data_IF_839554624933
#
_entry.id   IF_839554624933
#
_cell.length_a   1.000
_cell.length_b   1.000
_cell.length_c   1.000
_cell.angle_alpha   90.00
_cell.angle_beta   90.00
_cell.angle_gamma   90.00
#
_symmetry.space_group_name_H-M   'P 1'
#
loop_
_entity.id
_entity.type
_entity.pdbx_description
1 polymer ?
#
# COMPACT_ATOMS: atom_id res chain seq x y z
N UNK A 1 2.52 -18.58 14.97
CA UNK A 1 1.77 -18.01 14.61
C UNK A 1 2.02 -16.91 13.61
N UNK A 2 2.64 -16.76 12.49
CA UNK A 2 3.27 -15.58 11.56
C UNK A 2 2.29 -14.53 11.47
N UNK A 3 2.61 -13.17 11.73
CA UNK A 3 1.90 -12.14 11.82
C UNK A 3 2.21 -11.15 10.56
N UNK A 4 1.22 -11.27 9.68
CA UNK A 4 1.03 -10.52 8.29
C UNK A 4 0.96 -8.73 8.57
N UNK A 5 1.40 -8.43 7.06
CA UNK A 5 0.79 -6.79 7.35
C UNK A 5 -0.66 -6.32 8.13
N UNK A 6 -0.67 -5.38 8.71
CA UNK A 6 -1.80 -4.99 9.80
C UNK A 6 -2.93 -4.90 8.49
N UNK A 7 -4.51 -5.57 8.38
CA UNK A 7 -5.60 -5.36 7.60
C UNK A 7 -6.41 -4.05 8.52
N UNK A 8 -6.87 -3.14 7.69
CA UNK A 8 -7.65 -2.40 7.92
C UNK A 8 -8.98 -2.55 9.41
N UNK A 9 -9.25 -3.52 8.91
CA UNK A 9 -10.38 -3.97 9.85
C UNK A 9 -10.78 -4.52 11.59
N UNK A 10 -9.43 -4.61 11.90
CA UNK A 10 -9.05 -5.09 13.55
C UNK A 10 -9.42 -3.95 14.40
N UNK A 11 -9.65 -2.74 14.34
CA UNK A 11 -9.91 -1.59 15.47
C UNK A 11 -11.61 -1.38 16.00
N UNK A 12 -12.42 -2.36 15.42
CA UNK A 12 -13.92 -2.19 16.03
C UNK A 12 -14.51 -3.88 16.87
N UNK A 13 -13.96 -3.86 17.76
CA UNK A 13 -13.98 -5.46 18.39
C UNK A 13 -13.33 -5.36 20.07
N UNK A 14 -12.60 -4.09 20.88
CA UNK A 14 -12.22 -3.83 21.69
C UNK A 14 -13.02 -3.18 22.70
N UNK A 15 -14.53 -3.09 22.35
CA UNK A 15 -15.05 -2.70 23.38
C UNK A 15 -15.99 -3.66 24.57
N UNK A 16 -14.98 -4.09 26.06
CA UNK A 16 -15.48 -4.83 26.82
C UNK A 16 -14.61 -4.54 27.84
N UNK A 17 -15.65 -4.10 28.93
CA UNK A 17 -15.77 -3.14 30.19
C UNK A 17 -14.31 -3.78 30.93
N UNK A 18 -14.12 -2.44 31.82
CA UNK A 18 -12.97 -2.68 33.40
C UNK A 18 -13.77 -3.55 34.14
N UNK A 19 -13.27 -4.47 34.80
CA UNK A 19 -13.00 -4.50 36.50
C UNK A 19 -12.38 -5.42 37.05
N UNK A 20 -11.38 -5.90 37.47
CA UNK A 20 -11.47 -7.34 38.41
C UNK A 20 -10.12 -7.08 38.63
N UNK A 21 -9.09 -6.56 40.11
CA UNK A 21 -7.89 -7.27 40.76
C UNK A 21 -6.60 -7.59 40.23
N UNK A 22 -6.47 -6.61 40.45
CA UNK A 22 -4.79 -6.87 41.38
C UNK A 22 -3.73 -7.46 40.22
N UNK A 23 -2.41 -7.20 40.26
CA UNK A 23 -1.02 -7.83 40.69
C UNK A 23 -0.07 -6.88 39.66
N UNK A 24 0.84 -6.23 40.57
CA UNK A 24 2.43 -5.78 40.05
C UNK A 24 3.13 -6.95 39.81
N UNK A 25 3.68 -6.78 38.69
CA UNK A 25 4.60 -7.23 37.72
C UNK A 25 4.98 -6.59 36.68
N UNK A 26 6.25 -6.14 36.93
CA UNK A 26 6.96 -5.60 35.60
C UNK A 26 6.68 -5.86 34.53
N UNK A 27 5.28 -5.36 33.55
CA UNK A 27 5.14 -5.69 32.03
C UNK A 27 6.68 -5.24 31.22
N UNK A 28 6.94 -5.61 30.30
CA UNK A 28 8.10 -4.88 29.44
C UNK A 28 7.63 -3.73 28.73
N UNK A 29 7.47 -2.44 28.95
CA UNK A 29 7.11 -1.52 28.09
C UNK A 29 8.31 -1.31 27.05
N UNK A 30 8.39 -2.61 25.64
CA UNK A 30 9.47 -2.57 24.89
C UNK A 30 8.55 -4.04 24.19
N UNK A 31 7.94 -3.49 23.12
CA UNK A 31 7.53 -4.00 22.15
C UNK A 31 6.80 -3.91 21.15
N UNK A 32 7.02 -2.54 20.38
CA UNK A 32 6.57 -2.03 19.30
C UNK A 32 7.58 -1.09 18.96
N UNK A 33 8.45 -1.01 17.98
CA UNK A 33 9.01 -0.60 17.15
C UNK A 33 9.98 -1.81 16.05
N UNK A 34 9.15 -1.91 15.13
CA UNK A 34 10.46 -3.01 14.33
C UNK A 34 11.68 -2.53 14.13
N UNK A 35 12.60 -2.71 14.03
CA UNK A 35 13.90 -2.41 14.23
C UNK A 35 14.69 -2.50 13.17
N UNK A 36 13.90 -3.07 11.89
CA UNK A 36 14.40 -2.63 10.35
C UNK A 36 14.02 -1.30 9.69
N UNK A 37 15.36 -1.03 9.13
CA UNK A 37 15.58 0.30 8.12
C UNK A 37 14.85 0.40 7.09
N UNK A 38 13.94 1.18 6.63
CA UNK A 38 13.18 1.36 5.74
C UNK A 38 13.88 1.23 4.65
N UNK A 39 13.64 0.70 3.74
CA UNK A 39 14.06 0.35 2.58
C UNK A 39 13.67 0.93 1.42
N UNK A 40 13.31 1.95 0.28
CA UNK A 40 12.73 2.37 -0.83
C UNK A 40 12.26 1.52 -1.70
N UNK A 41 13.55 0.94 -1.80
CA UNK A 41 13.37 -0.36 -3.00
C UNK A 41 13.13 -1.89 -2.91
N UNK A 42 12.27 -2.17 -1.14
CA UNK A 42 11.61 -2.58 -0.97
C UNK A 42 10.09 -2.60 -1.37
N UNK A 43 9.82 -1.24 -1.35
CA UNK A 43 8.22 -0.68 -1.35
C UNK A 43 7.80 -0.39 -2.75
N UNK A 44 6.79 -0.32 -2.89
CA UNK A 44 5.97 0.60 -4.19
C UNK A 44 6.44 2.14 -4.37
N UNK A 45 6.47 2.92 -5.09
CA UNK A 45 6.65 3.78 -5.36
C UNK A 45 5.63 4.98 -4.58
N UNK A 46 4.95 4.57 -4.13
CA UNK A 46 3.59 5.06 -3.47
C UNK A 46 4.19 4.93 -1.81
N UNK A 47 5.17 4.02 -1.57
CA UNK A 47 5.43 3.78 -0.22
C UNK A 47 4.46 2.46 0.33
N UNK A 48 3.75 1.90 -0.81
CA UNK A 48 2.76 1.32 -0.14
C UNK A 48 3.45 -0.21 -0.17
N UNK A 49 3.15 -1.61 0.35
CA UNK A 49 3.60 -2.78 0.03
C UNK A 49 2.35 -3.55 -0.19
N UNK A 50 2.37 -4.19 -1.76
CA UNK A 50 1.29 -5.15 -1.97
C UNK A 50 1.47 -6.07 -0.55
N UNK A 51 -0.28 -6.45 -0.70
CA UNK A 51 -0.61 -7.32 0.15
C UNK A 51 -0.55 -8.91 0.18
N UNK A 52 -0.53 -9.71 0.38
CA UNK A 52 -0.27 -11.38 -0.09
C UNK A 52 -1.02 -11.82 -0.60
N UNK A 53 -1.92 -11.55 -0.56
CA UNK A 53 -3.46 -11.23 -1.14
C UNK A 53 -4.37 -10.92 -2.11
N UNK A 54 -3.45 -9.97 -2.89
CA UNK A 54 -3.58 -9.26 -3.79
C UNK A 54 -4.27 -10.50 -5.21
N UNK A 55 -5.62 -10.14 -5.12
CA UNK A 55 -6.21 -10.42 -6.55
C UNK A 55 -6.20 -10.28 -7.87
N UNK A 56 -5.14 -8.70 -8.32
CA UNK A 56 -4.97 -8.32 -9.52
C UNK A 56 -3.59 -9.44 -10.14
N UNK A 57 -3.16 -9.43 -8.95
CA UNK A 57 -1.33 -10.40 -8.94
C UNK A 57 -1.82 -11.63 -9.46
N UNK A 58 -2.50 -12.22 -8.44
CA UNK A 58 -2.54 -13.48 -8.52
C UNK A 58 -3.37 -14.11 -9.31
N UNK A 59 -4.28 -13.10 -9.93
CA UNK A 59 -5.22 -13.03 -11.34
C UNK A 59 -4.10 -12.76 -12.90
N UNK A 60 -3.51 -12.39 -12.39
CA UNK A 60 -2.25 -12.23 -13.80
C UNK A 60 -1.00 -13.59 -13.52
N UNK A 61 -0.98 -13.82 -12.26
CA UNK A 61 -0.03 -14.72 -12.81
C UNK A 61 -0.61 -16.21 -13.11
N UNK A 62 -2.11 -16.00 -12.44
CA UNK A 62 -2.49 -17.89 -12.53
C UNK A 62 -3.77 -17.82 -13.76
N UNK A 63 -3.27 -16.67 -14.79
CA UNK A 63 -4.36 -16.51 -15.79
C UNK A 63 -5.91 -17.16 -15.01
N UNK A 64 -6.22 -16.11 -13.88
CA UNK A 64 -7.54 -15.95 -14.00
C UNK A 64 -8.25 -14.94 -13.94
N UNK A 65 -9.44 -15.47 -15.43
CA UNK A 65 -9.82 -14.10 -15.71
C UNK A 65 -11.27 -13.61 -14.31
N UNK A 66 -11.27 -14.87 -13.56
CA UNK A 66 -12.97 -14.39 -12.48
C UNK A 66 -12.10 -13.80 -11.32
N UNK A 67 -10.66 -13.85 -10.76
CA UNK A 67 -10.27 -12.91 -10.04
C UNK A 67 -9.49 -11.38 -10.84
N UNK A 68 -9.46 -11.59 -11.72
CA UNK A 68 -9.25 -10.48 -12.52
C UNK A 68 -10.14 -9.51 -12.72
N UNK A 69 -11.97 -10.25 -12.76
CA UNK A 69 -12.97 -9.69 -12.90
C UNK A 69 -13.37 -8.95 -11.49
N UNK A 70 -12.75 -9.60 -10.79
CA UNK A 70 -13.58 -9.50 -8.90
C UNK A 70 -12.61 -8.82 -8.52
N UNK A 71 -11.43 -8.48 -8.98
CA UNK A 71 -10.44 -7.22 -8.66
C UNK A 71 -10.96 -6.10 -8.99
N UNK A 72 -11.11 -5.94 -10.57
CA UNK A 72 -11.90 -4.97 -11.30
C UNK A 72 -12.72 -4.13 -10.55
N UNK A 73 -13.88 -5.10 -9.95
CA UNK A 73 -15.15 -4.64 -8.88
C UNK A 73 -14.49 -3.63 -8.08
N UNK A 74 -13.37 -4.74 -6.84
CA UNK A 74 -12.95 -4.29 -5.77
C UNK A 74 -12.54 -3.24 -5.73
N UNK A 75 -11.95 -2.87 -7.08
CA UNK A 75 -11.10 -1.77 -7.28
C UNK A 75 -11.91 -0.78 -7.65
N UNK A 76 -12.84 -1.05 -8.01
CA UNK A 76 -13.97 0.23 -8.55
C UNK A 76 -13.46 1.01 -10.34
N UNK A 77 -12.83 -0.12 -10.61
CA UNK A 77 -11.99 0.69 -12.17
C UNK A 77 -12.97 1.61 -12.69
N UNK A 78 -14.40 0.65 -13.17
CA UNK A 78 -14.82 1.51 -13.98
C UNK A 78 -15.30 2.69 -13.52
N UNK A 79 -15.57 2.87 -12.29
CA UNK A 79 -16.03 4.26 -11.40
C UNK A 79 -14.57 5.23 -11.85
N UNK A 80 -13.77 4.34 -11.82
CA UNK A 80 -12.90 5.42 -11.50
C UNK A 80 -11.93 6.00 -12.51
N UNK A 81 -12.41 4.85 -14.07
CA UNK A 81 -11.89 5.16 -15.45
C UNK A 81 -12.50 5.62 -16.21
N UNK A 82 -13.77 4.98 -16.15
CA UNK A 82 -14.94 5.20 -16.99
C UNK A 82 -14.66 4.29 -18.32
N UNK A 83 -14.30 3.02 -17.78
CA UNK A 83 -13.83 1.77 -18.70
C UNK A 83 -14.44 0.31 -18.38
N UNK A 84 -15.40 -0.65 -19.22
CA UNK A 84 -16.04 -1.59 -18.87
C UNK A 84 -15.01 -2.37 -18.95
N UNK A 85 -14.98 -3.61 -18.08
CA UNK A 85 -13.83 -4.71 -17.90
C UNK A 85 -13.02 -5.21 -19.26
N UNK A 86 -11.81 -5.08 -18.98
CA UNK A 86 -11.16 -6.21 -19.95
C UNK A 86 -10.28 -6.67 -19.43
N UNK A 87 -10.05 -8.29 -19.83
CA UNK A 87 -9.04 -8.76 -19.17
C UNK A 87 -7.40 -8.60 -19.47
N UNK A 88 -7.29 -8.10 -20.70
CA UNK A 88 -5.82 -7.59 -21.13
C UNK A 88 -5.79 -6.89 -20.44
N UNK A 89 -6.51 -5.32 -20.00
CA UNK A 89 -6.14 -4.41 -18.61
C UNK A 89 -6.11 -4.65 -17.65
N UNK A 90 -6.85 -5.66 -17.62
CA UNK A 90 -6.44 -6.10 -15.94
C UNK A 90 -6.03 -6.90 -15.89
N UNK A 91 -4.83 -6.51 -15.87
CA UNK A 91 -3.26 -7.34 -15.64
C UNK A 91 -2.76 -6.29 -14.49
N UNK A 92 -1.54 -7.16 -13.03
CA UNK A 92 -0.62 -6.08 -12.91
C UNK A 92 0.45 -7.73 -12.49
N UNK A 93 2.08 -7.06 -12.65
CA UNK A 93 2.83 -7.76 -12.51
C UNK A 93 3.68 -7.56 -11.30
N UNK A 94 3.50 -6.16 -10.40
CA UNK A 94 3.93 -5.43 -9.51
C UNK A 94 4.13 -4.54 -10.01
N UNK A 95 4.16 -3.31 -9.05
CA UNK A 95 4.14 -1.56 -8.88
C UNK A 95 5.38 -1.31 -9.65
N UNK A 96 7.11 -2.36 -9.38
CA UNK A 96 8.37 -1.99 -10.02
C UNK A 96 8.76 -2.96 -11.27
N UNK A 97 7.45 -3.81 -11.93
CA UNK A 97 7.87 -4.79 -12.78
C UNK A 97 7.81 -3.95 -13.54
N UNK A 98 8.92 -3.22 -14.21
CA UNK A 98 8.95 -2.18 -15.17
C UNK A 98 8.93 -3.14 -16.97
N UNK A 99 9.48 -4.49 -16.84
CA UNK A 99 9.76 -5.05 -17.98
C UNK A 99 8.57 -6.04 -18.55
N UNK A 100 7.50 -5.74 -17.80
CA UNK A 100 6.00 -6.29 -18.30
C UNK A 100 4.91 -5.22 -18.53
N UNK A 101 4.01 -5.82 -19.30
CA UNK A 101 3.24 -4.93 -19.67
C UNK A 101 2.51 -4.59 -18.09
N UNK A 102 1.80 -3.94 -18.87
CA UNK A 102 0.49 -2.59 -18.03
C UNK A 102 -0.63 -2.79 -17.63
N UNK A 103 -1.14 -3.13 -16.99
CA UNK A 103 -2.37 -2.75 -17.03
C UNK A 103 -2.89 -1.52 -16.46
N UNK A 104 -4.16 -1.58 -16.71
CA UNK A 104 -4.67 -0.12 -16.30
C UNK A 104 -4.72 0.75 -15.01
N UNK A 105 -4.32 0.21 -14.22
CA UNK A 105 -4.31 0.32 -12.58
C UNK A 105 -2.89 1.34 -12.46
N UNK A 106 -1.89 0.31 -13.35
CA UNK A 106 -0.37 0.93 -13.11
C UNK A 106 -0.20 2.21 -14.27
N UNK A 107 -0.40 1.86 -15.47
CA UNK A 107 -0.58 2.86 -16.41
C UNK A 107 -1.18 4.32 -15.96
N UNK A 108 -2.31 4.11 -15.44
CA UNK A 108 -3.34 5.37 -15.09
C UNK A 108 -2.53 6.06 -13.43
N UNK A 109 -1.52 5.53 -12.89
CA UNK A 109 -1.03 6.37 -11.83
C UNK A 109 -0.15 6.89 -11.73
N UNK A 110 -0.55 8.19 -11.95
CA UNK A 110 0.49 9.45 -12.20
C UNK A 110 1.52 9.74 -10.59
N UNK A 111 1.15 9.24 -9.49
CA UNK A 111 2.33 8.92 -8.75
C UNK A 111 3.51 7.90 -8.65
N UNK A 112 3.01 6.63 -9.69
CA UNK A 112 4.15 6.00 -10.43
C UNK A 112 4.80 6.39 -11.34
N UNK A 113 4.09 7.38 -12.32
CA UNK A 113 4.88 7.89 -13.36
C UNK A 113 5.76 9.22 -12.79
N UNK A 114 5.41 9.82 -11.70
CA UNK A 114 5.93 11.27 -11.22
C UNK A 114 7.55 10.52 -10.87
N UNK A 115 7.34 9.54 -10.08
CA UNK A 115 8.84 8.83 -9.64
C UNK A 115 8.97 8.41 -10.39
N UNK A 116 9.43 7.63 -11.84
CA UNK A 116 10.07 7.31 -12.67
C UNK A 116 10.43 8.64 -13.12
N UNK A 117 9.87 9.80 -13.74
CA UNK A 117 10.24 10.76 -14.02
C UNK A 117 11.57 11.62 -13.40
N UNK A 118 11.14 11.36 -11.58
CA UNK A 118 12.29 11.45 -10.99
C UNK A 118 13.45 11.07 -10.54
N UNK A 119 13.17 9.71 -10.99
CA UNK A 119 14.51 8.66 -10.65
C UNK A 119 14.17 8.02 -9.31
N UNK A 120 12.97 8.23 -8.79
CA UNK A 120 12.81 8.17 -7.29
C UNK A 120 12.69 6.05 -6.87
N UNK A 121 12.88 5.89 -5.99
CA UNK A 121 12.33 4.45 -5.52
C UNK A 121 11.21 4.17 -5.15
N UNK A 122 11.08 5.59 -3.99
CA UNK A 122 9.63 5.40 -3.28
C UNK A 122 9.32 7.01 -3.20
N UNK A 123 8.64 7.47 -2.79
CA UNK A 123 7.31 8.89 -2.73
C UNK A 123 8.56 9.54 -1.39
N UNK A 124 8.76 8.10 -0.56
CA UNK A 124 9.32 9.00 0.76
C UNK A 124 10.89 9.36 0.49
N UNK A 125 11.52 9.57 -0.51
CA UNK A 125 12.55 10.14 -0.99
C UNK A 125 12.23 11.33 -1.44
N UNK A 126 11.04 11.61 -1.98
CA UNK A 126 10.40 13.05 -2.21
C UNK A 126 10.75 14.13 -1.44
N UNK A 127 11.24 15.21 -1.63
CA UNK A 127 11.36 16.60 -0.82
C UNK A 127 9.89 17.13 -1.02
N UNK A 128 9.30 17.03 -2.07
CA UNK A 128 7.90 17.66 -1.94
C UNK A 128 6.81 17.09 -1.56
N UNK A 129 6.91 15.49 -0.90
CA UNK A 129 5.56 14.97 -0.99
C UNK A 129 4.62 15.26 0.25
N UNK A 130 4.97 16.45 1.22
CA UNK A 130 4.05 17.04 2.13
C UNK A 130 3.52 17.85 1.49
N UNK A 131 3.64 18.52 0.22
CA UNK A 131 3.15 19.63 -0.69
C UNK A 131 2.59 19.08 -1.93
N UNK A 132 2.49 17.54 -2.18
CA UNK A 132 1.77 16.82 -3.17
C UNK A 132 0.66 16.73 -3.37
N UNK A 133 -0.15 16.82 -4.24
CA UNK A 133 -1.29 16.71 -4.69
C UNK A 133 -1.97 16.14 -5.38
N UNK A 134 -1.22 14.74 -6.32
CA UNK A 134 -1.35 13.85 -7.06
C UNK A 134 -2.67 13.33 -6.67
N UNK A 135 -3.44 12.76 -7.60
CA UNK A 135 -4.86 11.88 -7.54
C UNK A 135 -4.20 10.84 -6.59
N UNK A 136 -3.44 10.14 -6.31
CA UNK A 136 -3.52 9.11 -5.28
C UNK A 136 -3.43 9.96 -3.97
N UNK A 137 -2.69 11.14 -3.41
CA UNK A 137 -2.76 11.71 -2.58
C UNK A 137 -4.04 12.38 -1.93
N UNK A 138 -5.02 13.03 -3.32
CA UNK A 138 -5.85 13.97 -2.84
C UNK A 138 -7.57 12.68 -2.21
N UNK A 139 -7.05 11.65 -2.72
CA UNK A 139 -8.11 10.68 -2.76
C UNK A 139 -8.08 9.88 -1.41
N UNK A 140 -6.57 9.72 -0.69
CA UNK A 140 -6.54 8.70 -0.01
C UNK A 140 -5.79 9.67 0.87
N UNK A 141 -6.17 11.17 1.89
CA UNK A 141 -5.30 11.47 2.31
C UNK A 141 -4.63 10.85 3.78
N UNK A 142 -5.91 10.05 4.12
CA UNK A 142 -5.17 9.01 5.83
C UNK A 142 -3.99 8.46 5.07
N UNK A 143 -3.96 7.28 3.60
CA UNK A 143 -2.38 6.66 3.29
C UNK A 143 -1.67 7.82 3.31
N UNK A 144 -2.08 9.28 2.53
CA UNK A 144 -0.84 10.75 2.10
C UNK A 144 -0.34 10.28 3.59
N UNK A 145 -0.89 10.46 4.99
CA UNK A 145 -0.24 10.92 6.03
C UNK A 145 0.36 9.58 6.40
N UNK A 146 0.05 8.76 6.43
CA UNK A 146 1.30 7.49 6.87
C UNK A 146 2.71 7.47 6.23
N UNK A 147 2.44 7.65 4.91
CA UNK A 147 3.27 7.82 3.97
C UNK A 147 4.41 9.16 4.40
N UNK A 148 4.08 10.16 4.76
CA UNK A 148 4.63 11.11 5.23
C UNK A 148 5.42 10.85 6.26
N UNK A 149 4.78 10.05 7.51
CA UNK A 149 5.42 9.78 8.52
C UNK A 149 6.42 8.43 8.31
N UNK A 150 6.22 7.88 7.55
CA UNK A 150 7.03 6.94 6.86
C UNK A 150 8.27 7.61 6.46
N UNK A 151 8.03 8.67 5.39
CA UNK A 151 9.73 9.86 4.92
C UNK A 151 10.30 10.20 6.39
N UNK A 152 9.39 10.68 7.26
CA UNK A 152 9.92 10.98 8.56
C UNK A 152 10.98 10.27 8.64
N UNK A 153 10.25 9.32 9.46
CA UNK A 153 11.27 7.99 9.74
C UNK A 153 12.42 7.44 9.12
N UNK A 154 12.24 7.73 7.45
CA UNK A 154 13.51 7.00 6.63
C UNK A 154 14.34 7.94 6.70
N UNK A 155 14.20 9.45 6.97
CA UNK A 155 14.66 10.61 6.69
C UNK A 155 15.89 10.65 8.36
N UNK A 156 15.38 9.83 9.28
CA UNK A 156 15.86 9.90 10.63
C UNK A 156 17.02 8.63 10.22
N UNK A 157 17.03 7.69 9.40
CA UNK A 157 18.25 6.80 9.62
C UNK A 157 19.33 7.15 8.57
N UNK A 158 19.02 8.19 7.53
CA UNK A 158 20.00 8.31 6.85
C UNK A 158 21.10 9.50 7.76
#
# INVERSE_FOLDING_TARGET
>A
MTTGPIDRRTFISTGATVCGLCVCSQFPFAAFAGDEPIDPKKLNFCGYTCPKDCKFLQGTLQNDVELKRQAWKDWKIEERFALEFDEEQAICYGCKSLDKPEGVVLARCDVRACAREKELECCIECDELTACDKDLWRRFPKFKQQVVEMQERYRQQA
#
